data_IF_787140865604
#
_entry.id   IF_787140865604
#
_cell.length_a   1.000
_cell.length_b   1.000
_cell.length_c   1.000
_cell.angle_alpha   90.00
_cell.angle_beta   90.00
_cell.angle_gamma   90.00
#
_symmetry.space_group_name_H-M   'P 1'
#
loop_
_entity.id
_entity.type
_entity.pdbx_description
1 polymer ?
#
# COMPACT_ATOMS: atom_id res chain seq x y z
N UNK A 1 10.57 -29.09 21.78
CA UNK A 1 11.09 -28.44 20.70
C UNK A 1 12.48 -28.32 20.61
N UNK A 2 13.34 -28.23 21.55
CA UNK A 2 15.13 -28.30 21.76
C UNK A 2 15.69 -29.51 21.39
N UNK A 3 14.98 -30.81 21.38
CA UNK A 3 15.85 -31.66 21.41
C UNK A 3 15.21 -32.37 20.01
N UNK A 4 14.63 -32.09 19.22
CA UNK A 4 13.88 -31.83 17.82
C UNK A 4 15.20 -30.97 16.90
N UNK A 5 15.39 -29.97 17.16
CA UNK A 5 16.61 -29.16 16.50
C UNK A 5 17.78 -29.29 16.43
N UNK A 6 18.33 -30.40 17.95
CA UNK A 6 19.84 -30.73 18.05
C UNK A 6 19.67 -31.97 17.43
N UNK A 7 18.70 -32.92 16.82
CA UNK A 7 18.81 -34.11 16.04
C UNK A 7 18.96 -33.54 14.64
N UNK A 8 18.52 -32.82 14.37
CA UNK A 8 18.46 -32.47 12.94
C UNK A 8 19.46 -31.83 12.15
N UNK A 9 20.60 -31.32 13.47
CA UNK A 9 21.98 -30.65 12.93
C UNK A 9 22.68 -31.64 13.02
N UNK A 10 22.79 -32.71 13.90
CA UNK A 10 23.68 -33.94 13.92
C UNK A 10 23.99 -34.76 12.93
N UNK A 11 22.57 -34.75 12.02
CA UNK A 11 22.56 -35.64 10.67
C UNK A 11 23.01 -34.87 9.15
N UNK A 12 23.29 -33.79 9.37
CA UNK A 12 23.78 -33.92 8.03
C UNK A 12 22.40 -32.61 6.76
N UNK A 13 21.90 -32.41 7.32
CA UNK A 13 20.51 -32.32 6.50
C UNK A 13 20.49 -31.20 6.13
N UNK A 14 21.36 -30.31 7.00
CA UNK A 14 21.90 -28.85 6.38
C UNK A 14 22.36 -29.08 5.05
N UNK A 15 23.18 -30.03 4.92
CA UNK A 15 23.58 -30.08 3.40
C UNK A 15 22.99 -30.57 2.28
N UNK A 16 21.99 -31.35 2.41
CA UNK A 16 21.04 -31.48 1.85
C UNK A 16 19.79 -30.09 1.37
N UNK A 17 19.73 -29.53 2.27
CA UNK A 17 18.95 -27.86 2.07
C UNK A 17 19.77 -27.33 1.38
N UNK A 18 21.07 -27.36 1.43
CA UNK A 18 22.16 -26.58 0.13
C UNK A 18 22.49 -27.41 -1.02
N UNK A 19 21.88 -28.31 -1.15
CA UNK A 19 21.68 -29.12 -2.59
C UNK A 19 20.42 -29.27 -3.13
N UNK A 20 19.49 -28.90 -2.47
CA UNK A 20 17.93 -28.79 -2.93
C UNK A 20 17.71 -27.57 -3.81
N UNK A 21 18.62 -26.57 -3.94
CA UNK A 21 18.77 -25.47 -4.55
C UNK A 21 19.90 -25.27 -5.48
N UNK A 22 20.36 -26.41 -5.72
CA UNK A 22 21.09 -26.54 -6.79
C UNK A 22 21.12 -27.35 -8.09
N UNK A 23 20.04 -26.49 -8.32
CA UNK A 23 19.45 -26.72 -10.07
C UNK A 23 19.33 -25.13 -10.16
N UNK A 24 20.11 -24.58 -10.92
CA UNK A 24 19.65 -22.67 -11.54
C UNK A 24 18.60 -22.89 -11.76
N UNK A 25 17.88 -23.96 -13.00
CA UNK A 25 16.24 -23.72 -12.80
C UNK A 25 15.57 -22.99 -12.40
N UNK A 26 15.50 -23.89 -10.64
CA UNK A 26 14.19 -23.60 -9.74
C UNK A 26 14.66 -22.23 -9.21
N UNK A 27 15.58 -21.66 -9.23
CA UNK A 27 15.58 -20.38 -8.49
C UNK A 27 15.39 -19.32 -9.61
N UNK A 28 15.60 -19.82 -11.09
CA UNK A 28 15.38 -18.90 -12.18
C UNK A 28 13.80 -18.58 -12.34
N UNK A 29 12.82 -20.10 -12.45
CA UNK A 29 11.73 -20.33 -12.55
C UNK A 29 11.03 -19.00 -11.52
N UNK A 30 11.20 -19.42 -10.60
CA UNK A 30 10.32 -18.27 -8.99
C UNK A 30 11.09 -16.98 -9.33
N UNK A 31 11.84 -16.82 -9.61
CA UNK A 31 13.07 -15.35 -9.76
C UNK A 31 11.59 -14.87 -11.16
N UNK A 32 11.59 -15.80 -12.05
CA UNK A 32 10.85 -15.16 -13.26
C UNK A 32 9.68 -15.04 -12.96
N UNK A 33 9.11 -15.66 -12.43
CA UNK A 33 7.52 -15.74 -11.88
C UNK A 33 7.29 -14.52 -11.30
N UNK A 34 8.24 -14.75 -10.04
CA UNK A 34 8.22 -13.11 -9.45
C UNK A 34 8.19 -12.11 -10.29
N UNK A 35 9.33 -11.76 -10.65
CA UNK A 35 9.71 -10.89 -11.50
C UNK A 35 8.15 -10.77 -12.59
N UNK A 36 7.72 -11.57 -13.14
CA UNK A 36 6.50 -11.66 -13.96
C UNK A 36 4.97 -10.68 -13.17
N UNK A 37 4.83 -11.70 -12.08
CA UNK A 37 3.92 -11.18 -11.41
C UNK A 37 4.22 -9.92 -10.77
N UNK A 38 5.21 -9.73 -10.74
CA UNK A 38 5.45 -8.06 -10.59
C UNK A 38 5.31 -6.71 -11.39
N UNK A 39 5.42 -7.75 -12.35
CA UNK A 39 5.23 -6.64 -13.91
C UNK A 39 4.20 -6.65 -14.30
N UNK A 40 3.19 -7.90 -14.08
CA UNK A 40 2.18 -7.57 -14.13
C UNK A 40 1.37 -7.06 -13.15
N UNK A 41 1.57 -7.39 -12.34
CA UNK A 41 0.66 -6.44 -11.30
C UNK A 41 0.78 -5.20 -10.81
N UNK A 42 2.11 -4.86 -10.90
CA UNK A 42 2.52 -3.23 -10.39
C UNK A 42 2.81 -2.28 -11.60
N UNK A 43 3.72 -3.18 -12.32
CA UNK A 43 3.91 -2.41 -14.07
C UNK A 43 2.83 -2.78 -14.64
N UNK A 44 2.20 -3.43 -14.84
CA UNK A 44 0.17 -3.31 -16.27
C UNK A 44 -0.63 -2.74 -15.11
N UNK A 45 -1.23 -3.74 -14.40
CA UNK A 45 -1.87 -3.63 -13.50
C UNK A 45 -2.40 -2.24 -12.95
N UNK A 46 -1.20 -1.71 -12.43
CA UNK A 46 -0.95 -0.85 -11.06
C UNK A 46 -1.35 0.63 -12.24
N UNK A 47 -0.32 0.76 -13.17
CA UNK A 47 -0.82 1.66 -14.56
C UNK A 47 -2.00 2.09 -14.69
N UNK A 48 -2.92 0.59 -15.50
CA UNK A 48 -4.15 0.58 -15.21
C UNK A 48 -4.98 0.95 -14.24
N UNK A 49 -4.87 0.97 -13.28
CA UNK A 49 -5.56 1.15 -12.11
C UNK A 49 -5.65 2.81 -11.55
N UNK A 50 -3.92 3.13 -11.90
CA UNK A 50 -3.91 4.47 -11.61
C UNK A 50 -4.41 5.62 -13.07
N UNK A 51 -4.62 5.14 -14.33
CA UNK A 51 -5.47 6.13 -14.85
C UNK A 51 -6.57 6.11 -15.01
N UNK A 52 -7.49 4.70 -14.81
CA UNK A 52 -8.51 4.36 -14.65
C UNK A 52 -9.27 5.07 -13.16
N UNK A 53 -8.44 5.32 -12.38
CA UNK A 53 -8.59 5.82 -11.10
C UNK A 53 -8.96 7.38 -11.51
N UNK A 54 -7.62 8.19 -11.79
CA UNK A 54 -7.99 9.38 -12.83
C UNK A 54 -8.93 9.78 -13.52
N UNK A 55 -9.07 9.05 -14.70
CA UNK A 55 -10.36 9.38 -15.15
C UNK A 55 -11.61 9.05 -14.36
N UNK A 56 -12.06 8.68 -13.49
CA UNK A 56 -13.21 8.40 -12.81
C UNK A 56 -13.20 9.76 -11.78
N UNK A 57 -11.99 9.93 -10.68
CA UNK A 57 -12.23 11.01 -10.17
C UNK A 57 -12.28 12.43 -11.07
N UNK A 58 -11.43 12.47 -12.04
CA UNK A 58 -11.51 14.10 -12.75
C UNK A 58 -12.88 14.11 -13.24
N UNK A 59 -13.92 12.91 -13.71
CA UNK A 59 -15.49 13.16 -13.89
C UNK A 59 -16.15 13.37 -12.29
N UNK A 60 -15.85 12.78 -11.07
CA UNK A 60 -16.41 13.02 -10.07
C UNK A 60 -16.16 14.69 -9.90
N UNK A 61 -14.96 14.62 -9.80
CA UNK A 61 -14.53 16.22 -9.60
C UNK A 61 -15.52 17.26 -10.51
N UNK A 62 -15.63 17.54 -11.38
CA UNK A 62 -16.76 17.32 -12.48
C UNK A 62 -18.16 17.76 -12.13
N UNK A 63 -18.78 16.84 -11.89
CA UNK A 63 -19.96 16.54 -11.26
C UNK A 63 -20.18 16.68 -9.64
N UNK A 64 -19.26 16.64 -8.63
CA UNK A 64 -19.51 16.67 -7.20
C UNK A 64 -18.31 17.57 -6.52
N UNK A 65 -18.31 18.94 -7.05
CA UNK A 65 -17.22 19.79 -6.44
C UNK A 65 -17.21 20.08 -4.69
N UNK A 66 -18.62 19.71 -4.29
CA UNK A 66 -18.56 19.96 -3.23
C UNK A 66 -17.53 19.25 -2.14
N UNK A 67 -17.78 17.48 -2.81
CA UNK A 67 -17.45 16.39 -1.95
C UNK A 67 -15.75 16.32 -1.68
N UNK A 68 -14.91 17.43 -2.48
CA UNK A 68 -13.49 17.67 -2.47
C UNK A 68 -12.83 17.66 -0.47
N UNK A 69 -13.87 18.82 -0.21
CA UNK A 69 -14.18 19.37 1.16
C UNK A 69 -13.71 17.98 2.60
N UNK A 70 -14.98 16.90 1.81
CA UNK A 70 -14.80 15.74 3.09
C UNK A 70 -13.57 14.57 2.87
N UNK A 71 -12.34 15.21 1.22
CA UNK A 71 -11.06 14.43 0.94
C UNK A 71 -10.39 14.92 1.98
N UNK A 72 -10.28 16.77 1.73
CA UNK A 72 -9.59 17.54 2.60
C UNK A 72 -9.40 16.99 4.36
N UNK A 73 -10.46 16.72 4.63
CA UNK A 73 -10.25 16.20 5.98
C UNK A 73 -9.69 14.91 6.31
N UNK A 74 -9.25 14.25 5.75
CA UNK A 74 -8.66 13.60 5.98
C UNK A 74 -7.45 13.81 6.07
N UNK A 75 -6.88 14.86 5.91
CA UNK A 75 -5.69 15.76 6.61
C UNK A 75 -5.56 16.14 8.03
N UNK A 76 -6.89 16.41 8.16
CA UNK A 76 -7.16 16.96 9.98
C UNK A 76 -6.74 15.50 10.46
N UNK A 77 -7.94 14.53 10.21
CA UNK A 77 -7.82 13.51 11.08
C UNK A 77 -6.14 12.58 11.42
N UNK A 78 -5.47 12.94 10.11
CA UNK A 78 -3.92 12.08 9.90
C UNK A 78 -3.23 12.98 11.13
N UNK A 79 -3.41 14.49 10.80
CA UNK A 79 -2.49 15.33 11.70
C UNK A 79 -3.18 15.31 12.78
N UNK A 80 -4.28 14.89 13.34
CA UNK A 80 -4.76 14.94 14.88
C UNK A 80 -3.58 13.94 15.58
N UNK A 81 -3.05 13.07 15.23
CA UNK A 81 -2.48 12.04 15.54
C UNK A 81 -1.19 12.33 15.87
N UNK A 82 -0.78 14.10 15.81
CA UNK A 82 -0.07 14.55 16.07
C UNK A 82 -0.19 14.70 18.00
N UNK A 83 -1.04 14.90 18.06
CA UNK A 83 -1.25 15.00 19.57
C UNK A 83 -1.59 14.35 20.35
N UNK A 84 -1.30 12.94 20.11
CA UNK A 84 -1.15 11.54 20.86
C UNK A 84 0.72 11.50 20.74
N UNK A 85 1.19 12.35 20.42
CA UNK A 85 2.94 12.24 20.42
C UNK A 85 3.86 11.35 19.77
N UNK A 86 2.75 10.98 18.28
CA UNK A 86 3.45 9.32 18.10
C UNK A 86 4.56 10.58 16.78
N UNK A 87 5.94 9.68 16.73
CA UNK A 87 7.00 10.36 15.87
C UNK A 87 5.67 10.37 14.34
N UNK A 88 6.88 11.39 13.95
CA UNK A 88 6.29 11.83 12.02
C UNK A 88 6.37 10.76 11.40
N UNK A 89 7.33 9.70 11.31
CA UNK A 89 7.93 8.22 11.25
C UNK A 89 6.25 7.48 11.03
N UNK A 90 5.70 7.31 12.08
CA UNK A 90 4.91 6.54 12.53
C UNK A 90 3.66 6.85 11.09
N UNK A 91 3.26 8.03 11.18
CA UNK A 91 2.22 8.96 10.96
C UNK A 91 2.43 9.01 9.21
N UNK A 92 3.73 8.87 8.69
CA UNK A 92 3.68 8.96 7.38
C UNK A 92 3.49 7.27 6.98
N UNK A 93 4.36 5.99 7.64
CA UNK A 93 3.59 4.99 7.29
C UNK A 93 2.16 4.48 7.14
N UNK A 94 1.32 5.19 8.24
CA UNK A 94 0.02 4.65 8.50
C UNK A 94 -0.67 5.71 7.37
N UNK A 95 -0.10 6.89 6.94
CA UNK A 95 -0.54 7.70 5.83
C UNK A 95 -0.34 7.05 4.18
N UNK A 96 0.57 6.32 4.12
CA UNK A 96 0.72 4.98 2.61
C UNK A 96 -0.05 3.75 2.48
N UNK A 97 -1.19 3.88 2.92
CA UNK A 97 -2.04 2.97 2.87
C UNK A 97 -3.69 3.48 1.84
N UNK A 98 -3.43 2.83 0.51
CA UNK A 98 -4.19 2.99 -0.18
C UNK A 98 -5.02 1.78 -0.23
N UNK A 99 -4.65 0.38 0.17
CA UNK A 99 -6.02 -0.64 -0.04
C UNK A 99 -7.24 -0.29 0.65
N UNK A 100 -6.99 -0.19 1.92
CA UNK A 100 -8.34 -0.15 3.02
C UNK A 100 -8.92 1.00 2.35
N UNK A 101 -9.01 2.03 1.62
CA UNK A 101 -9.66 3.18 1.38
C UNK A 101 -10.56 2.83 0.12
N UNK A 102 -9.64 1.97 -0.59
CA UNK A 102 -10.20 1.14 -1.94
C UNK A 102 -10.99 0.16 -2.07
N UNK A 103 -10.92 -0.42 -0.53
CA UNK A 103 -11.55 -1.71 -0.51
C UNK A 103 -13.13 -1.36 0.46
N UNK A 104 -12.82 -0.49 0.98
CA UNK A 104 -13.94 0.60 1.72
C UNK A 104 -14.90 0.84 0.29
N UNK A 105 -14.10 1.76 -0.38
CA UNK A 105 -15.32 2.44 -1.29
C UNK A 105 -15.64 1.05 -2.45
N UNK A 106 -14.81 0.02 -2.51
CA UNK A 106 -15.38 -1.43 -3.70
C UNK A 106 -16.78 -1.90 -2.91
N UNK A 107 -16.21 -2.21 -1.12
CA UNK A 107 -18.15 -2.62 -0.41
C UNK A 107 -18.82 -2.15 -0.28
N UNK A 108 -18.50 -0.56 -0.37
CA UNK A 108 -19.83 0.71 -0.10
C UNK A 108 -20.72 1.00 -1.81
N UNK A 109 -19.94 0.72 -2.68
CA UNK A 109 -20.31 0.42 -3.64
C UNK A 109 -21.29 -0.77 -4.13
N UNK A 110 -20.35 -2.11 -3.94
CA UNK A 110 -21.12 -3.31 -4.04
C UNK A 110 -22.37 -3.19 -3.22
N UNK A 111 -22.33 -2.61 -1.80
CA UNK A 111 -23.52 -2.37 -0.96
C UNK A 111 -24.38 -1.53 -1.03
N UNK A 112 -24.76 -0.36 -2.17
CA UNK A 112 -25.41 0.71 -2.57
C UNK A 112 -25.14 1.86 -1.44
N UNK A 113 -24.39 1.40 -0.50
CA UNK A 113 -24.35 2.31 0.91
C UNK A 113 -23.65 3.87 0.31
N UNK A 114 -22.63 3.80 -0.40
CA UNK A 114 -22.30 5.33 -0.80
C UNK A 114 -22.86 5.58 -1.46
N UNK A 115 -23.09 7.59 -1.37
CA UNK A 115 -24.08 8.16 -2.36
C UNK A 115 -23.39 8.36 -3.45
N UNK A 116 -23.76 9.06 -4.54
CA UNK A 116 -22.92 9.14 -5.54
C UNK A 116 -21.80 10.48 -5.42
N UNK A 117 -20.91 10.27 -5.68
CA UNK A 117 -19.10 10.87 -5.42
C UNK A 117 -18.63 10.61 -4.24
N UNK A 118 -19.34 9.94 -3.24
CA UNK A 118 -18.48 9.70 -2.08
C UNK A 118 -17.37 8.41 -2.21
N UNK A 119 -17.66 7.83 -3.40
CA UNK A 119 -16.52 6.67 -3.24
C UNK A 119 -15.53 7.78 -3.93
N UNK A 120 -15.20 7.84 -4.78
CA UNK A 120 -14.13 9.24 -5.25
C UNK A 120 -13.79 9.99 -4.55
N UNK A 121 -14.60 10.84 -3.59
CA UNK A 121 -13.97 12.11 -1.99
C UNK A 121 -13.17 10.96 -1.47
N UNK A 122 -13.60 9.74 -0.92
CA UNK A 122 -12.90 8.70 -0.08
C UNK A 122 -11.48 8.37 -0.33
N UNK A 123 -11.39 8.20 -2.30
CA UNK A 123 -10.04 8.00 -2.70
C UNK A 123 -9.34 8.88 -2.87
N UNK A 124 -10.12 10.62 -3.03
CA UNK A 124 -9.54 11.59 -3.33
C UNK A 124 -8.97 11.75 -1.81
N UNK A 125 -9.22 11.29 -0.22
CA UNK A 125 -8.77 11.79 0.25
C UNK A 125 -7.71 11.01 0.77
N UNK A 126 -7.32 9.78 0.13
CA UNK A 126 -6.37 8.91 1.10
C UNK A 126 -4.91 9.43 -0.03
N UNK A 127 -5.26 10.02 -1.48
CA UNK A 127 -4.54 10.38 -2.29
C UNK A 127 -3.64 11.76 -1.61
N UNK A 128 -4.68 12.66 -1.20
CA UNK A 128 -4.32 13.87 -0.51
C UNK A 128 -3.14 13.83 1.11
N UNK A 129 -3.70 12.35 1.56
CA UNK A 129 -2.94 12.30 2.71
C UNK A 129 -1.37 11.55 2.52
N UNK A 130 -1.39 10.80 1.55
CA UNK A 130 -0.15 10.13 0.65
C UNK A 130 0.41 11.30 0.28
N UNK A 131 -0.08 12.33 -0.39
CA UNK A 131 0.80 13.59 -1.04
C UNK A 131 1.12 14.06 -0.19
N UNK A 132 0.51 14.94 1.15
CA UNK A 132 0.65 15.33 1.96
C UNK A 132 2.30 14.42 2.83
N UNK A 133 1.88 12.91 2.76
CA UNK A 133 3.16 12.13 3.77
C UNK A 133 4.35 12.09 2.88
N UNK A 134 4.12 12.27 1.75
CA UNK A 134 5.23 12.33 1.15
C UNK A 134 6.19 13.39 0.56
N UNK A 135 5.45 14.99 1.08
CA UNK A 135 6.02 16.38 0.65
C UNK A 135 6.70 16.65 2.25
N UNK A 136 5.84 15.77 3.90
CA UNK A 136 6.33 15.74 4.77
C UNK A 136 7.49 15.28 4.90
N UNK A 137 7.59 13.71 4.65
CA UNK A 137 8.98 13.38 5.02
C UNK A 137 9.94 13.37 4.37
N UNK A 138 10.10 14.19 3.19
CA UNK A 138 11.55 15.32 2.53
C UNK A 138 11.75 16.68 3.21
N UNK A 139 11.19 16.85 4.67
CA UNK A 139 11.28 17.50 5.30
C UNK A 139 11.60 17.38 6.58
N UNK A 140 11.45 15.91 6.87
CA UNK A 140 11.80 15.29 8.01
C UNK A 140 13.70 14.83 7.65
N UNK A 141 13.31 13.99 6.40
CA UNK A 141 14.75 13.70 5.76
C UNK A 141 15.72 14.37 5.95
N UNK A 142 15.92 15.65 5.89
CA UNK A 142 16.60 16.93 6.04
C UNK A 142 17.31 17.10 6.86
N UNK A 143 16.81 17.25 8.43
CA UNK A 143 17.11 17.42 9.73
C UNK A 143 18.21 16.77 10.43
N UNK A 144 19.31 17.46 10.20
CA UNK A 144 20.72 16.90 10.54
C UNK A 144 20.38 16.66 12.20
N UNK A 145 20.76 15.21 12.41
CA UNK A 145 20.67 15.03 13.69
C UNK A 145 21.73 15.73 14.52
#
# INVERSE_FOLDING_TARGET
MFVVLRHFDLNGLRRRVHHVSAQRKFALELRLDLVLLFAITEGFLGTLYFVWLGASLDRALGSYPSMMVLGLGAIAVHGAMRLTGQPVGLGILAAAQLGVPVSAVTLGAQSGVLAPGEGPAIVLGALVTIAAAAVASRFVARRPA
#
